data_IF_744831511156
#
_entry.id   IF_744831511156
#
_cell.length_a   1.000
_cell.length_b   1.000
_cell.length_c   1.000
_cell.angle_alpha   90.00
_cell.angle_beta   90.00
_cell.angle_gamma   90.00
#
_symmetry.space_group_name_H-M   'P 1'
#
loop_
_entity.id
_entity.type
_entity.pdbx_description
1 polymer ?
#
# COMPACT_ATOMS: atom_id res chain seq x y z
N UNK A 1 -15.92 23.15 29.54
CA UNK A 1 -15.29 22.51 28.91
C UNK A 1 -15.49 22.87 27.20
N UNK A 2 -16.15 23.83 26.81
CA UNK A 2 -16.11 24.28 25.56
C UNK A 2 -14.84 24.39 24.80
N UNK A 3 -14.13 24.71 25.15
CA UNK A 3 -12.91 25.08 24.44
C UNK A 3 -12.00 23.89 23.76
N UNK A 4 -12.39 22.25 24.28
CA UNK A 4 -12.42 21.35 23.65
C UNK A 4 -13.43 20.83 23.01
N UNK A 5 -15.08 20.76 23.28
CA UNK A 5 -16.11 20.05 22.81
C UNK A 5 -17.00 21.54 22.11
N UNK A 6 -17.34 20.81 20.93
CA UNK A 6 -19.23 21.90 20.28
C UNK A 6 -20.21 20.85 20.97
N UNK A 7 -21.32 21.60 21.67
CA UNK A 7 -22.38 20.36 21.40
C UNK A 7 -22.89 20.68 20.24
N UNK A 8 -23.05 19.00 19.40
CA UNK A 8 -23.85 19.10 18.29
C UNK A 8 -25.01 18.46 18.34
N UNK A 9 -25.54 17.59 19.37
CA UNK A 9 -26.74 17.27 19.24
C UNK A 9 -27.30 16.90 20.99
N UNK A 10 -28.76 17.09 20.92
CA UNK A 10 -28.80 17.25 22.45
C UNK A 10 -28.84 18.70 23.15
N UNK A 11 -29.51 18.31 24.77
CA UNK A 11 -29.64 19.82 25.38
C UNK A 11 -28.65 19.14 26.87
N UNK A 12 -27.81 19.98 27.05
CA UNK A 12 -27.45 19.96 28.47
C UNK A 12 -28.02 20.03 29.88
N UNK A 13 -29.24 20.53 29.87
CA UNK A 13 -30.04 20.53 30.80
C UNK A 13 -31.68 20.00 30.79
N UNK A 14 -32.50 19.28 31.58
CA UNK A 14 -34.10 19.00 31.78
C UNK A 14 -34.12 19.09 32.64
N UNK A 15 -35.55 19.23 32.83
CA UNK A 15 -36.48 19.28 33.95
C UNK A 15 -37.58 18.12 34.25
N UNK A 16 -38.17 17.72 34.97
CA UNK A 16 -39.27 16.90 35.31
C UNK A 16 -40.15 17.71 36.06
N UNK A 17 -41.74 17.33 36.44
CA UNK A 17 -42.68 17.48 37.29
C UNK A 17 -42.01 16.80 38.24
N UNK A 18 -42.06 15.21 38.42
CA UNK A 18 -41.91 14.56 39.28
C UNK A 18 -41.27 13.61 38.98
N UNK A 19 -40.14 12.80 39.74
CA UNK A 19 -40.43 11.38 39.13
C UNK A 19 -40.51 10.10 40.34
N UNK A 20 -41.27 9.28 39.56
CA UNK A 20 -42.32 8.72 40.32
C UNK A 20 -40.54 7.30 41.13
N UNK A 21 -40.83 6.23 41.73
CA UNK A 21 -40.60 5.38 42.22
C UNK A 21 -39.86 4.53 41.22
N UNK A 22 -38.69 3.75 40.91
CA UNK A 22 -38.45 3.63 40.27
C UNK A 22 -38.68 4.02 38.21
N UNK A 23 -38.90 5.17 38.58
CA UNK A 23 -38.58 5.92 37.33
C UNK A 23 -37.56 6.91 36.85
N UNK A 24 -36.66 6.95 35.33
CA UNK A 24 -35.56 7.23 35.20
C UNK A 24 -35.72 8.62 34.32
N UNK A 25 -34.91 9.66 34.51
CA UNK A 25 -35.11 10.29 33.07
C UNK A 25 -33.54 10.81 32.61
N UNK A 26 -33.50 10.09 31.25
CA UNK A 26 -32.18 10.65 31.36
C UNK A 26 -32.25 11.52 29.96
N UNK A 27 -31.26 12.10 30.03
CA UNK A 27 -30.33 13.07 29.25
C UNK A 27 -29.36 12.47 28.49
N UNK A 28 -29.78 13.14 27.02
CA UNK A 28 -28.34 12.98 26.19
C UNK A 28 -27.97 13.74 25.35
N UNK A 29 -26.90 13.58 24.89
CA UNK A 29 -25.77 14.88 24.11
C UNK A 29 -24.72 14.44 23.43
N UNK A 30 -24.62 14.75 21.89
CA UNK A 30 -23.31 14.68 21.75
C UNK A 30 -22.40 15.61 21.33
N UNK A 31 -21.07 15.52 21.58
CA UNK A 31 -19.89 15.92 21.91
C UNK A 31 -18.81 15.78 20.27
N UNK A 32 -18.98 16.94 19.82
CA UNK A 32 -17.72 16.74 18.55
C UNK A 32 -16.18 17.38 19.33
N UNK A 33 -14.88 16.82 19.30
CA UNK A 33 -14.03 17.38 19.95
C UNK A 33 -13.57 18.46 18.66
N UNK A 34 -12.93 19.49 19.52
CA UNK A 34 -12.44 19.96 18.13
C UNK A 34 -10.71 20.59 18.99
N UNK A 35 -10.28 20.23 19.58
CA UNK A 35 -8.68 20.29 19.90
C UNK A 35 -8.24 19.21 20.90
N UNK A 36 -7.22 18.54 21.09
CA UNK A 36 -6.61 17.70 21.55
C UNK A 36 -6.57 18.27 23.07
N UNK A 37 -6.05 17.70 24.21
CA UNK A 37 -5.91 17.66 25.55
C UNK A 37 -6.94 16.50 25.91
N UNK A 38 -6.75 17.42 27.47
CA UNK A 38 -7.37 16.87 28.47
C UNK A 38 -8.97 17.79 28.97
N UNK A 39 -9.70 17.32 28.65
CA UNK A 39 -10.75 17.98 28.73
C UNK A 39 -11.92 17.42 30.23
N UNK A 40 -11.86 18.18 31.42
CA UNK A 40 -12.96 17.65 32.25
C UNK A 40 -14.00 17.66 32.15
N UNK A 41 -15.22 16.89 32.15
CA UNK A 41 -16.37 17.21 31.71
C UNK A 41 -16.78 17.08 33.68
N UNK A 42 -17.64 18.41 33.63
CA UNK A 42 -18.53 18.45 34.93
C UNK A 42 -19.09 17.66 35.67
N UNK A 43 -19.12 17.61 36.97
CA UNK A 43 -20.64 16.99 37.50
C UNK A 43 -21.74 16.82 36.83
N UNK A 44 -22.35 16.15 36.59
CA UNK A 44 -23.78 16.69 36.37
C UNK A 44 -24.39 16.71 37.84
N UNK A 45 -25.39 17.81 37.35
CA UNK A 45 -25.97 18.21 38.99
C UNK A 45 -27.58 18.42 38.68
N UNK A 46 -28.03 17.80 39.68
CA UNK A 46 -29.48 17.82 40.16
C UNK A 46 -29.83 18.06 41.43
N UNK A 47 -30.96 19.33 40.86
CA UNK A 47 -31.56 20.25 41.60
C UNK A 47 -33.42 19.07 41.76
N UNK A 48 -33.64 18.86 42.89
CA UNK A 48 -35.19 17.96 43.08
C UNK A 48 -35.68 18.80 44.35
N UNK A 49 -36.82 18.75 44.95
CA UNK A 49 -37.71 18.68 46.24
C UNK A 49 -38.02 17.38 46.73
N UNK A 50 -37.88 17.51 48.13
CA UNK A 50 -38.25 16.47 48.84
C UNK A 50 -39.00 16.64 49.88
N UNK A 51 -40.58 16.31 49.80
CA UNK A 51 -41.27 17.14 50.82
C UNK A 51 -41.24 18.74 51.33
N UNK A 52 -40.91 19.06 50.25
CA UNK A 52 -40.95 20.78 49.87
C UNK A 52 -39.60 20.94 50.09
N UNK A 53 -38.44 20.32 50.90
CA UNK A 53 -37.17 20.46 51.23
C UNK A 53 -36.19 21.12 49.64
N UNK A 54 -35.51 21.67 49.52
CA UNK A 54 -35.00 22.10 48.17
C UNK A 54 -33.45 21.00 48.39
N UNK A 55 -33.31 20.24 47.65
CA UNK A 55 -32.10 19.42 47.48
C UNK A 55 -31.12 19.45 46.61
N UNK A 56 -30.11 19.25 46.44
CA UNK A 56 -28.86 19.41 45.30
C UNK A 56 -27.72 18.43 45.61
N UNK A 57 -27.77 17.45 44.65
CA UNK A 57 -26.88 16.46 44.03
C UNK A 57 -25.96 16.33 42.95
N UNK A 58 -25.06 15.98 43.13
CA UNK A 58 -24.15 16.22 42.16
C UNK A 58 -23.42 14.41 41.65
N UNK A 59 -22.84 13.86 40.28
CA UNK A 59 -22.36 13.22 39.77
C UNK A 59 -21.09 13.32 40.09
N UNK A 60 -20.16 12.31 39.81
CA UNK A 60 -18.70 12.51 39.68
C UNK A 60 -18.34 13.23 38.30
N UNK A 61 -17.19 13.82 38.29
CA UNK A 61 -16.67 14.43 37.04
C UNK A 61 -15.69 13.34 36.46
N UNK A 62 -15.91 13.48 35.13
CA UNK A 62 -15.62 12.95 34.15
C UNK A 62 -14.08 13.16 33.30
N UNK A 63 -12.61 12.69 33.18
CA UNK A 63 -11.75 13.36 32.46
C UNK A 63 -11.65 12.55 31.11
N UNK A 64 -11.86 13.36 30.03
CA UNK A 64 -11.49 12.51 28.70
C UNK A 64 -10.57 13.14 27.88
N UNK A 65 -9.61 12.30 27.74
CA UNK A 65 -8.14 12.71 27.02
C UNK A 65 -8.96 12.36 25.50
N UNK A 66 -8.59 13.67 24.66
CA UNK A 66 -8.40 13.91 23.45
C UNK A 66 -7.33 13.82 22.68
N UNK A 67 -7.36 12.95 21.79
CA UNK A 67 -6.10 12.57 21.17
C UNK A 67 -6.12 12.90 19.66
N UNK A 68 -5.15 13.03 18.52
CA UNK A 68 -5.27 12.99 17.40
C UNK A 68 -4.31 11.98 16.82
N UNK A 69 -4.18 11.13 16.32
CA UNK A 69 -3.06 10.25 15.43
C UNK A 69 -2.57 10.93 14.26
N UNK A 70 -1.37 10.95 14.24
CA UNK A 70 -0.99 11.55 12.87
C UNK A 70 0.12 10.71 12.22
N UNK A 71 -0.39 9.68 11.60
CA UNK A 71 0.30 8.70 10.27
C UNK A 71 1.04 9.64 9.28
N UNK A 72 2.43 9.28 9.68
CA UNK A 72 3.15 9.38 7.99
C UNK A 72 4.04 8.30 7.24
N UNK A 73 4.21 8.30 5.96
CA UNK A 73 4.72 7.13 5.50
C UNK A 73 5.87 7.93 5.17
N UNK A 74 7.33 6.94 5.13
CA UNK A 74 8.52 7.19 5.09
C UNK A 74 9.22 6.15 3.89
N UNK A 75 9.59 6.53 2.63
CA UNK A 75 10.55 6.06 1.71
C UNK A 75 12.08 5.54 2.40
N UNK A 76 12.26 4.17 3.24
CA UNK A 76 13.69 4.01 3.58
C UNK A 76 14.67 3.84 2.44
N UNK A 77 14.61 2.68 1.39
CA UNK A 77 14.99 2.31 0.68
C UNK A 77 14.00 1.94 -0.86
N UNK A 78 14.91 2.65 -2.00
CA UNK A 78 14.10 2.63 -3.03
C UNK A 78 15.12 1.61 -4.18
N UNK A 79 14.69 1.12 -5.14
CA UNK A 79 15.29 0.64 -6.57
C UNK A 79 16.64 1.82 -7.02
N UNK A 80 17.71 1.48 -7.83
CA UNK A 80 18.15 2.21 -8.51
C UNK A 80 17.33 2.95 -9.87
N UNK A 81 17.30 3.81 -9.88
CA UNK A 81 16.87 4.29 -11.26
C UNK A 81 16.97 3.46 -12.18
N UNK A 82 17.73 2.19 -12.64
CA UNK A 82 18.33 2.03 -13.67
C UNK A 82 18.70 0.27 -13.17
N UNK A 83 17.93 -0.62 -13.59
CA UNK A 83 18.08 -1.64 -13.18
C UNK A 83 18.30 -2.45 -14.70
N UNK A 84 19.01 -4.27 -14.60
CA UNK A 84 19.60 -5.03 -15.86
C UNK A 84 18.22 -5.85 -15.24
N UNK A 85 17.33 -6.29 -16.86
CA UNK A 85 16.85 -7.42 -16.29
C UNK A 85 17.23 -8.82 -15.98
N UNK A 86 16.62 -9.26 -15.14
CA UNK A 86 17.37 -10.34 -13.64
C UNK A 86 17.71 -9.59 -12.40
N UNK A 87 17.95 -8.32 -12.25
CA UNK A 87 18.59 -8.00 -10.84
C UNK A 87 17.69 -8.08 -9.79
N UNK A 88 17.68 -7.75 -8.88
CA UNK A 88 16.53 -7.72 -7.18
C UNK A 88 16.34 -6.35 -7.63
N UNK A 89 15.02 -6.22 -7.09
CA UNK A 89 14.96 -4.91 -6.62
C UNK A 89 14.54 -4.72 -5.32
N UNK A 90 14.43 -3.52 -4.04
CA UNK A 90 14.23 -3.73 -3.14
C UNK A 90 13.53 -2.56 -2.60
N UNK A 91 12.45 -2.55 -1.87
CA UNK A 91 11.65 -1.31 -1.61
C UNK A 91 11.42 -1.72 -0.09
N UNK A 92 11.92 -0.60 1.04
CA UNK A 92 11.49 -0.78 2.34
C UNK A 92 11.25 0.81 2.65
N UNK A 93 9.62 0.98 3.53
CA UNK A 93 9.28 2.07 3.59
C UNK A 93 8.69 1.67 5.18
N UNK A 94 8.52 2.90 5.85
CA UNK A 94 8.65 3.18 7.52
C UNK A 94 7.17 3.69 7.79
N UNK A 95 6.06 3.51 8.26
CA UNK A 95 5.14 3.76 8.74
C UNK A 95 5.07 4.07 10.46
N UNK A 96 5.16 5.75 10.46
CA UNK A 96 5.11 6.01 11.72
C UNK A 96 4.04 6.58 12.33
N UNK A 97 3.75 7.04 13.44
CA UNK A 97 2.50 7.54 14.19
C UNK A 97 2.88 8.49 14.92
N UNK A 98 3.43 9.56 14.61
CA UNK A 98 3.69 10.88 15.50
C UNK A 98 2.64 12.04 16.17
N UNK A 99 1.80 11.27 16.18
CA UNK A 99 0.70 12.12 16.37
C UNK A 99 0.22 11.47 18.30
N UNK A 100 -0.74 11.88 19.12
CA UNK A 100 -1.25 11.98 20.29
C UNK A 100 -1.96 10.69 20.95
N UNK A 101 -2.82 10.04 19.52
CA UNK A 101 -3.66 8.87 19.58
C UNK A 101 -3.17 8.25 19.02
N UNK A 102 -3.64 6.96 19.56
CA UNK A 102 -3.88 5.45 18.34
C UNK A 102 -4.31 5.46 17.08
N UNK A 103 -2.98 5.04 16.18
CA UNK A 103 -3.60 4.62 14.85
C UNK A 103 -4.07 3.21 14.99
N UNK A 104 -5.22 2.67 13.94
CA UNK A 104 -6.03 1.50 14.25
C UNK A 104 -6.01 1.30 12.28
N UNK A 105 -6.13 0.12 12.19
CA UNK A 105 -6.82 -0.47 10.88
C UNK A 105 -5.81 0.18 10.14
N UNK A 106 -4.19 -0.01 9.99
CA UNK A 106 -3.49 0.45 8.88
C UNK A 106 -3.42 -0.27 7.58
N UNK A 107 -4.07 0.15 6.59
CA UNK A 107 -4.22 -0.39 4.87
C UNK A 107 -3.12 0.38 3.81
N UNK A 108 -2.19 -0.31 3.83
CA UNK A 108 -1.43 -0.23 2.18
C UNK A 108 -1.52 -1.30 1.03
N UNK A 109 -2.20 -0.68 -0.11
CA UNK A 109 -2.22 -1.08 -0.97
C UNK A 109 -1.55 -0.59 -2.13
N UNK A 110 -0.48 -1.55 -2.29
CA UNK A 110 0.32 -1.14 -3.72
C UNK A 110 0.19 -1.84 -5.25
N UNK A 111 0.65 -1.50 -6.40
CA UNK A 111 0.03 -2.16 -7.68
C UNK A 111 1.69 -2.34 -7.97
N UNK A 112 2.65 -3.34 -8.24
CA UNK A 112 3.41 -4.06 -8.68
C UNK A 112 3.32 -4.51 -10.65
N UNK A 113 3.99 -3.67 -11.53
CA UNK A 113 3.28 -3.92 -12.85
C UNK A 113 3.99 -5.13 -13.37
N UNK A 114 3.52 -5.92 -14.42
CA UNK A 114 3.72 -7.26 -15.01
C UNK A 114 4.76 -6.77 -15.30
N UNK A 115 5.84 -8.12 -15.36
CA UNK A 115 7.37 -7.86 -16.09
C UNK A 115 8.24 -8.10 -14.37
N UNK A 116 7.87 -7.83 -13.30
CA UNK A 116 8.34 -7.76 -11.97
C UNK A 116 7.61 -9.03 -11.65
N UNK A 117 8.89 -9.71 -10.80
CA UNK A 117 7.93 -10.99 -9.88
C UNK A 117 8.02 -10.45 -8.25
N UNK A 118 7.33 -10.70 -7.64
CA UNK A 118 7.40 -10.40 -6.12
C UNK A 118 8.09 -11.97 -5.64
N UNK A 119 9.56 -11.93 -5.21
CA UNK A 119 9.83 -12.74 -4.44
C UNK A 119 9.67 -12.81 -3.26
N UNK A 120 9.88 -11.85 -1.91
CA UNK A 120 9.19 -11.50 -0.50
C UNK A 120 8.21 -10.60 -0.27
N UNK A 121 7.90 -10.17 0.52
CA UNK A 121 7.09 -9.08 1.13
C UNK A 121 7.02 -9.32 2.27
N UNK A 122 7.36 -8.62 3.19
CA UNK A 122 7.27 -8.43 4.64
C UNK A 122 6.50 -7.52 5.55
N UNK A 123 6.03 -7.73 6.34
CA UNK A 123 5.34 -6.77 7.38
C UNK A 123 4.32 -7.24 7.98
N UNK A 124 3.19 -6.56 8.87
CA UNK A 124 2.68 -7.23 10.45
C UNK A 124 1.89 -8.62 9.54
N UNK A 125 1.07 -8.22 8.59
CA UNK A 125 0.23 -8.66 7.60
C UNK A 125 0.36 -8.56 6.46
N UNK A 126 0.45 -9.53 5.57
CA UNK A 126 0.64 -9.19 3.79
C UNK A 126 -0.04 -10.04 3.32
N UNK A 127 -1.07 -9.59 2.07
CA UNK A 127 -1.66 -10.23 1.72
C UNK A 127 -1.12 -9.72 -0.46
N UNK A 128 -1.31 -11.09 -0.75
CA UNK A 128 -0.87 -11.20 -2.17
C UNK A 128 -1.39 -11.46 -3.31
N UNK A 129 -1.75 -10.90 -4.53
CA UNK A 129 -2.65 -11.64 -5.49
C UNK A 129 -2.13 -10.67 -6.79
N UNK A 130 -2.78 -12.00 -8.04
CA UNK A 130 -1.86 -11.24 -9.41
C UNK A 130 -3.09 -10.64 -10.08
N UNK A 131 -2.45 -9.33 -10.20
CA UNK A 131 -3.85 -8.29 -11.32
C UNK A 131 -4.12 -9.27 -12.63
N UNK A 132 -5.04 -7.90 -12.86
CA UNK A 132 -5.45 -9.28 -14.46
C UNK A 132 -5.04 -8.69 -15.51
N UNK A 133 -3.63 -8.13 -15.30
CA UNK A 133 -2.65 -7.26 -16.41
C UNK A 133 -1.23 -8.33 -16.32
N UNK A 134 -1.17 -9.00 -15.33
CA UNK A 134 -0.35 -10.24 -14.73
C UNK A 134 0.89 -9.45 -14.07
N UNK A 135 0.67 -8.12 -13.37
CA UNK A 135 1.39 -8.05 -12.23
C UNK A 135 1.17 -8.61 -10.56
N UNK A 136 0.88 -7.70 -10.07
CA UNK A 136 0.80 -7.88 -8.65
C UNK A 136 0.05 -7.02 -7.92
N UNK A 137 -0.39 -7.22 -6.96
CA UNK A 137 -0.96 -6.44 -5.73
C UNK A 137 -0.71 -6.63 -4.25
N UNK A 138 0.21 -5.80 -3.68
CA UNK A 138 0.59 -6.26 -2.43
C UNK A 138 -0.31 -5.39 -1.52
N UNK A 139 -0.94 -6.11 -0.33
CA UNK A 139 -1.46 -4.93 0.63
C UNK A 139 -1.08 -5.56 1.91
N UNK A 140 -0.37 -4.55 2.49
CA UNK A 140 0.33 -4.49 3.87
C UNK A 140 -0.88 -3.67 4.61
N UNK A 141 -1.38 -4.62 6.13
CA UNK A 141 -1.73 -4.23 7.07
C UNK A 141 -1.29 -4.07 8.51
N UNK A 142 -1.88 -3.71 9.14
CA UNK A 142 -1.25 -3.34 10.77
C UNK A 142 -2.81 -2.74 11.80
N UNK A 143 -2.64 -3.78 12.34
CA UNK A 143 -4.11 -3.64 13.46
C UNK A 143 -4.46 -1.94 14.28
N UNK A 144 -2.66 -1.58 14.56
CA UNK A 144 -2.87 -0.45 15.39
C UNK A 144 -1.13 -0.20 15.28
N UNK A 145 -1.16 1.57 15.58
CA UNK A 145 0.75 1.79 15.65
C UNK A 145 0.57 2.99 16.84
N UNK A 146 0.86 3.19 18.08
CA UNK A 146 0.52 3.71 19.48
C UNK A 146 1.16 5.29 18.83
N UNK A 147 0.66 5.94 19.82
CA UNK A 147 2.37 7.03 19.66
C UNK A 147 2.95 6.83 19.72
N UNK A 148 4.10 7.43 18.79
CA UNK A 148 5.10 7.75 18.66
C UNK A 148 6.13 6.00 18.43
N UNK A 149 5.58 5.17 18.08
CA UNK A 149 6.02 4.06 17.30
C UNK A 149 5.75 3.74 15.94
N UNK A 150 6.42 2.72 15.17
CA UNK A 150 7.11 3.11 13.90
C UNK A 150 6.23 1.34 13.53
N UNK A 151 6.34 1.12 12.36
CA UNK A 151 6.16 -0.36 11.75
C UNK A 151 7.08 -0.09 10.42
N UNK A 152 7.79 -0.90 9.78
CA UNK A 152 8.60 -1.17 8.28
C UNK A 152 7.69 -1.90 7.87
N UNK A 153 7.77 -2.14 6.40
CA UNK A 153 7.43 -3.00 5.53
C UNK A 153 8.42 -3.03 4.32
N UNK A 154 8.95 -4.15 4.14
CA UNK A 154 9.76 -4.59 2.82
C UNK A 154 9.42 -5.13 1.49
N UNK A 155 9.66 -5.41 0.55
CA UNK A 155 9.70 -6.09 -0.42
C UNK A 155 11.00 -6.32 -1.50
N UNK A 156 10.80 -7.74 -1.67
CA UNK A 156 12.17 -7.99 -2.68
C UNK A 156 11.07 -8.85 -3.69
N UNK A 157 11.91 -7.62 -5.14
CA UNK A 157 11.49 -7.81 -6.75
C UNK A 157 12.13 -8.20 -7.40
N UNK A 158 12.07 -9.32 -8.79
CA UNK A 158 12.56 -9.35 -9.55
C UNK A 158 12.77 -8.64 -11.06
N UNK A 159 13.11 -8.39 -11.86
CA UNK A 159 12.83 -7.84 -12.73
C UNK A 159 13.00 -8.81 -13.80
N UNK A 160 11.81 -9.41 -15.08
CA UNK A 160 11.96 -10.11 -15.91
C UNK A 160 11.93 -9.42 -17.24
N UNK A 161 11.30 -7.77 -17.29
CA UNK A 161 11.16 -7.99 -18.79
C UNK A 161 11.80 -6.75 -18.63
N UNK A 162 12.16 -6.02 -19.81
CA UNK A 162 13.09 -4.37 -20.05
C UNK A 162 11.75 -3.29 -19.73
N UNK A 163 12.14 -2.47 -20.09
CA UNK A 163 10.87 -1.26 -20.05
C UNK A 163 11.28 -0.52 -18.89
N UNK A 164 10.17 0.48 -18.69
CA UNK A 164 10.40 1.98 -17.77
C UNK A 164 8.45 1.22 -16.49
N UNK A 165 9.37 0.91 -15.59
CA UNK A 165 8.44 0.71 -14.29
C UNK A 165 7.83 1.63 -13.15
N UNK A 166 6.66 1.93 -13.02
CA UNK A 166 6.37 2.10 -11.55
C UNK A 166 5.55 1.76 -11.15
N UNK A 167 6.06 1.29 -9.25
CA UNK A 167 5.33 0.92 -8.46
C UNK A 167 4.69 1.91 -8.01
N UNK A 168 3.43 1.84 -7.62
CA UNK A 168 2.45 2.71 -7.10
C UNK A 168 1.28 2.10 -5.90
N UNK A 169 1.45 3.50 -5.17
CA UNK A 169 0.49 3.30 -4.31
C UNK A 169 -0.61 3.50 -4.15
N UNK A 170 -1.57 2.74 -4.66
CA UNK A 170 -3.18 2.92 -4.68
C UNK A 170 -4.24 2.96 -3.33
N UNK A 171 -3.66 2.89 -2.21
CA UNK A 171 -4.65 2.85 -1.35
C UNK A 171 -3.41 3.08 0.51
N UNK A 172 -3.77 4.10 0.71
CA UNK A 172 -2.87 4.47 2.05
C UNK A 172 -3.89 4.68 2.96
N UNK A 173 -4.29 4.29 4.24
CA UNK A 173 -5.43 4.89 5.15
C UNK A 173 -5.15 4.43 6.38
N UNK A 174 -5.64 4.86 7.54
CA UNK A 174 -5.32 4.60 8.78
C UNK A 174 -7.00 4.74 9.13
N UNK A 175 -7.48 4.42 10.57
CA UNK A 175 -8.58 4.46 11.11
C UNK A 175 -8.04 5.46 12.93
N UNK A 176 -8.40 6.51 13.12
CA UNK A 176 -9.03 7.12 14.86
C UNK A 176 -8.50 5.80 15.78
N UNK A 177 -8.67 6.51 16.96
CA UNK A 177 -9.06 5.97 18.09
C UNK A 177 -10.16 5.33 18.46
N UNK A 178 -11.32 5.93 17.90
CA UNK A 178 -12.07 5.74 17.92
C UNK A 178 -12.98 5.25 16.64
N UNK A 179 -12.35 4.78 15.78
CA UNK A 179 -12.41 3.35 14.90
C UNK A 179 -13.75 3.94 13.89
N UNK A 180 -14.32 5.00 14.12
CA UNK A 180 -15.40 5.47 13.47
C UNK A 180 -14.71 6.06 11.54
N UNK A 181 -14.08 6.78 11.37
CA UNK A 181 -13.34 7.60 10.20
C UNK A 181 -11.83 6.93 9.68
N UNK A 182 -12.00 6.96 8.61
CA UNK A 182 -10.90 6.55 7.87
C UNK A 182 -10.47 7.85 7.51
N UNK A 183 -8.92 7.97 7.15
CA UNK A 183 -8.15 8.87 7.13
C UNK A 183 -7.02 8.38 6.15
N UNK A 184 -6.56 9.32 5.01
CA UNK A 184 -5.52 9.21 4.56
C UNK A 184 -4.16 9.24 5.51
N UNK A 185 -3.19 7.96 5.13
CA UNK A 185 -1.26 8.30 5.70
C UNK A 185 -0.87 9.53 4.84
N UNK A 186 -0.23 10.38 5.86
CA UNK A 186 0.42 11.76 4.99
C UNK A 186 1.85 10.97 4.52
N UNK A 187 2.29 11.65 3.18
CA UNK A 187 3.32 11.37 2.40
C UNK A 187 2.81 10.28 1.50
N UNK A 188 1.74 9.56 1.77
CA UNK A 188 1.47 8.37 0.81
C UNK A 188 1.32 8.86 -0.54
N UNK A 189 0.50 10.13 -1.27
CA UNK A 189 0.36 10.75 -2.18
C UNK A 189 1.99 10.70 -2.92
N UNK A 190 3.21 11.21 -2.30
CA UNK A 190 4.27 11.23 -2.69
C UNK A 190 5.25 9.83 -3.05
N UNK A 191 4.87 8.82 -2.72
CA UNK A 191 5.32 7.50 -2.76
C UNK A 191 4.82 6.97 -4.55
N UNK A 192 5.60 7.69 -5.28
CA UNK A 192 6.64 7.22 -6.74
C UNK A 192 7.93 6.57 -6.97
N UNK A 193 7.88 5.34 -7.35
CA UNK A 193 9.10 4.52 -7.45
C UNK A 193 9.00 3.52 -8.69
N UNK A 194 10.03 5.01 -9.21
CA UNK A 194 10.05 4.69 -10.81
C UNK A 194 11.70 4.27 -11.34
N UNK A 195 11.74 3.31 -12.08
CA UNK A 195 12.73 3.12 -12.50
C UNK A 195 12.85 1.86 -13.78
N UNK A 196 14.16 2.28 -14.24
CA UNK A 196 14.33 1.56 -15.96
C UNK A 196 15.41 0.22 -16.16
N UNK A 197 14.69 -0.57 -16.59
CA UNK A 197 14.95 -2.13 -17.00
C UNK A 197 15.50 -2.28 -18.15
N UNK A 198 17.19 -2.43 -18.52
CA UNK A 198 17.77 -2.18 -19.50
C UNK A 198 18.20 -3.80 -20.03
N UNK A 199 18.66 -4.18 -20.76
CA UNK A 199 19.16 -5.71 -21.57
C UNK A 199 20.56 -5.26 -20.93
N UNK A 200 21.64 -6.15 -20.93
CA UNK A 200 23.30 -5.88 -20.85
C UNK A 200 23.49 -5.61 -22.84
N UNK A 201 24.69 -5.09 -22.29
CA UNK A 201 25.07 -4.08 -23.74
C UNK A 201 25.85 -5.33 -24.31
N UNK A 202 26.39 -6.32 -23.94
CA UNK A 202 26.90 -7.70 -24.12
C UNK A 202 25.83 -8.83 -24.84
N UNK A 203 24.24 -8.93 -24.41
CA UNK A 203 23.69 -9.32 -25.08
C UNK A 203 22.96 -8.82 -25.94
N UNK A 204 22.83 -7.64 -26.07
CA UNK A 204 22.41 -6.88 -27.02
C UNK A 204 23.25 -7.11 -28.45
N UNK A 205 24.46 -7.06 -28.62
CA UNK A 205 25.59 -7.33 -29.82
C UNK A 205 25.01 -9.25 -30.31
N UNK A 206 25.32 -9.49 -29.36
CA UNK A 206 25.07 -10.70 -29.38
C UNK A 206 23.66 -11.34 -29.91
N UNK A 207 22.46 -10.88 -29.77
CA UNK A 207 21.28 -10.72 -30.32
C UNK A 207 21.28 -10.52 -31.53
N UNK A 208 21.83 -9.31 -31.90
CA UNK A 208 22.13 -8.09 -32.97
C UNK A 208 22.72 -9.22 -33.88
N UNK A 209 23.71 -9.56 -33.78
CA UNK A 209 24.66 -10.61 -34.59
C UNK A 209 23.72 -11.89 -34.80
N UNK A 210 23.36 -12.31 -34.15
CA UNK A 210 22.12 -13.84 -34.66
C UNK A 210 21.05 -13.05 -35.27
N UNK A 211 20.74 -11.94 -35.59
CA UNK A 211 19.41 -11.38 -36.15
C UNK A 211 20.14 -11.29 -37.56
N UNK A 212 21.48 -10.33 -38.03
CA UNK A 212 21.86 -10.30 -38.97
C UNK A 212 22.30 -11.43 -39.94
N UNK A 213 23.01 -12.65 -38.80
CA UNK A 213 23.27 -13.64 -39.39
C UNK A 213 22.22 -14.41 -40.14
N UNK A 214 20.76 -14.54 -39.28
CA UNK A 214 19.78 -15.38 -39.62
C UNK A 214 19.22 -14.81 -41.21
N UNK A 215 19.22 -13.38 -41.25
CA UNK A 215 18.82 -12.37 -42.59
C UNK A 215 19.42 -13.11 -43.36
N UNK A 216 20.77 -12.95 -43.30
CA UNK A 216 21.94 -13.51 -44.24
C UNK A 216 21.50 -14.72 -44.72
N UNK A 217 21.22 -15.84 -44.25
CA UNK A 217 21.49 -16.88 -44.13
C UNK A 217 20.19 -17.44 -45.35
N UNK A 218 18.56 -16.53 -44.44
CA UNK A 218 17.90 -16.55 -45.61
C UNK A 218 18.02 -15.78 -46.85
N UNK A 219 18.65 -14.86 -46.72
CA UNK A 219 18.79 -14.07 -48.17
C UNK A 219 19.65 -15.15 -48.88
N UNK A 220 20.63 -15.58 -48.39
CA UNK A 220 21.97 -16.12 -49.12
C UNK A 220 20.58 -17.85 -50.05
N UNK A 221 20.03 -18.06 -49.21
CA UNK A 221 19.23 -19.39 -49.63
C UNK A 221 18.10 -19.17 -50.55
N UNK A 222 17.62 -18.04 -50.34
CA UNK A 222 16.72 -17.24 -51.63
C UNK A 222 17.32 -16.97 -52.82
N UNK A 223 18.42 -16.52 -52.69
CA UNK A 223 19.40 -16.38 -54.32
C UNK A 223 19.48 -17.55 -54.66
N UNK A 224 19.97 -18.90 -53.70
CA UNK A 224 20.80 -19.47 -54.50
C UNK A 224 19.31 -20.11 -55.14
N UNK A 225 18.20 -20.34 -54.62
CA UNK A 225 16.77 -20.89 -55.21
C UNK A 225 16.65 -20.20 -56.76
N UNK A 226 17.16 -18.88 -56.39
CA UNK A 226 16.53 -17.82 -57.82
C UNK A 226 17.59 -18.61 -58.84
N UNK A 227 18.76 -18.09 -58.39
CA UNK A 227 19.92 -18.51 -59.29
C UNK A 227 19.99 -20.06 -60.17
N UNK A 228 19.63 -21.08 -59.05
CA UNK A 228 20.03 -22.58 -59.73
C UNK A 228 21.05 -22.63 -59.34
N UNK A 229 21.56 -23.78 -58.90
CA UNK A 229 23.10 -24.22 -58.69
C UNK A 229 23.65 -24.70 -59.52
N UNK A 230 24.70 -24.61 -60.25
CA UNK A 230 25.24 -25.18 -61.29
C UNK A 230 26.46 -26.81 -61.26
N UNK A 231 25.33 -27.65 -61.24
CA UNK A 231 25.29 -28.99 -60.97
C UNK A 231 26.79 -29.52 -61.53
N UNK A 232 27.81 -29.54 -61.54
CA UNK A 232 28.85 -30.75 -61.98
C UNK A 232 28.81 -31.81 -61.63
N UNK A 233 27.89 -32.73 -61.99
CA UNK A 233 28.05 -34.02 -61.72
C UNK A 233 28.91 -34.41 -62.71
N UNK A 234 30.08 -34.51 -62.51
CA UNK A 234 31.53 -35.98 -63.28
C UNK A 234 31.00 -36.64 -63.06
N UNK A 235 30.48 -38.01 -64.47
CA UNK A 235 30.19 -39.24 -64.50
C UNK A 235 31.67 -39.84 -64.65
N UNK A 236 31.69 -40.88 -63.35
CA UNK A 236 33.17 -41.64 -63.24
C UNK A 236 32.58 -42.62 -63.97
N UNK A 237 33.17 -43.60 -64.99
CA UNK A 237 32.56 -44.50 -66.11
C UNK A 237 33.96 -45.84 -65.00
N UNK A 238 32.86 -46.58 -65.20
CA UNK A 238 33.36 -47.83 -64.66
C UNK A 238 33.98 -48.60 -65.98
N UNK A 239 35.50 -48.93 -65.58
CA UNK A 239 36.42 -49.88 -66.23
C UNK A 239 36.18 -50.98 -66.12
N UNK A 240 35.15 -51.88 -67.34
CA UNK A 240 35.21 -53.26 -66.97
C UNK A 240 36.20 -53.83 -67.30
N UNK A 241 37.46 -54.71 -65.75
CA UNK A 241 37.85 -55.47 -66.16
C UNK A 241 37.38 -57.19 -66.24
N UNK A 242 37.78 -57.80 -67.41
CA UNK A 242 37.61 -59.38 -67.47
C UNK A 242 39.10 -60.21 -66.64
N UNK A 243 38.50 -61.59 -66.06
CA UNK A 243 40.01 -62.12 -65.55
C UNK A 243 40.38 -63.13 -66.04
N UNK A 244 41.54 -62.61 -65.70
CA UNK A 244 42.48 -64.44 -66.02
C UNK A 244 44.05 -63.69 -64.69
#
# INVERSE_FOLDING_TARGET
PEEYFELVQGKTSASASSLGPGKSMTLSYKLRAKREGSATLPAAEVQYKERDVPQLKYSNTLIVRIVKPAVGLELITSPPSRLIVGDLAELVFSVANDGSGQARDIELVLEIPQGIDLLESEGPVTMQERTEDGGWRVTFKADSIDPGASVEFSMRMRVQRMGAYNISLINATFKGEAGEQKYKIQGADALEVSFLVEVPRSQKIIVTAALVGMVGAVAAASFFAVRGMPSRYASRRPRLGLPR
#
